data_IF_130045361781
#
_entry.id   IF_130045361781
#
_cell.length_a   1.000
_cell.length_b   1.000
_cell.length_c   1.000
_cell.angle_alpha   90.00
_cell.angle_beta   90.00
_cell.angle_gamma   90.00
#
_symmetry.space_group_name_H-M   'P 1'
#
loop_
_entity.id
_entity.type
_entity.pdbx_description
1 polymer ?
#
# COMPACT_ATOMS: atom_id res chain seq x y z
N UNK A 1 18.83 36.37 48.57
CA UNK A 1 18.38 35.38 49.24
C UNK A 1 17.50 34.56 48.30
N UNK A 2 17.58 33.62 47.97
CA UNK A 2 17.41 32.04 48.15
C UNK A 2 16.18 31.74 49.24
N UNK A 3 15.37 30.87 48.41
CA UNK A 3 14.92 29.62 49.53
C UNK A 3 14.42 28.61 48.08
N UNK A 4 14.82 27.43 47.17
CA UNK A 4 15.03 26.15 47.88
C UNK A 4 13.47 26.18 48.25
N UNK A 5 13.00 25.23 47.22
CA UNK A 5 13.08 23.72 46.81
C UNK A 5 13.24 22.49 47.71
N UNK A 6 11.79 21.95 47.58
CA UNK A 6 12.00 20.47 47.94
C UNK A 6 11.23 20.07 46.59
N UNK A 7 11.41 19.04 46.16
CA UNK A 7 10.91 17.94 45.24
C UNK A 7 10.79 16.76 45.63
N UNK A 8 9.66 15.66 45.48
CA UNK A 8 9.78 14.68 45.41
C UNK A 8 8.33 14.01 43.82
N UNK A 9 9.04 13.72 42.65
CA UNK A 9 9.03 12.35 41.99
C UNK A 9 7.31 11.84 42.20
N UNK A 10 6.77 11.38 40.68
CA UNK A 10 7.18 10.51 39.66
C UNK A 10 6.26 10.77 38.67
N UNK A 11 6.80 9.84 37.32
CA UNK A 11 6.50 10.18 36.39
C UNK A 11 5.21 9.78 35.28
N UNK A 12 4.75 10.92 34.53
CA UNK A 12 3.79 10.57 33.28
C UNK A 12 4.73 11.15 32.14
N UNK A 13 4.55 9.70 31.55
CA UNK A 13 5.43 9.59 29.84
C UNK A 13 3.67 9.17 29.39
N UNK A 14 3.53 10.39 27.92
CA UNK A 14 2.83 10.41 26.98
C UNK A 14 3.86 9.64 25.77
N UNK A 15 3.49 8.38 25.66
CA UNK A 15 3.95 7.76 24.33
C UNK A 15 2.95 7.77 23.39
N UNK A 16 3.23 8.37 22.33
CA UNK A 16 2.83 7.24 21.24
C UNK A 16 1.73 6.74 21.15
N UNK A 17 0.48 7.29 20.53
CA UNK A 17 -0.64 7.09 19.82
C UNK A 17 -0.62 5.34 18.82
N UNK A 18 -0.13 4.54 19.15
CA UNK A 18 -0.38 3.10 18.65
C UNK A 18 -1.63 2.47 18.18
N UNK A 19 -2.31 2.79 16.98
CA UNK A 19 -3.79 1.83 17.26
C UNK A 19 -3.55 0.77 17.25
N UNK A 20 -4.28 -0.07 18.40
CA UNK A 20 -3.98 -1.47 18.38
C UNK A 20 -4.58 -2.16 17.36
N UNK A 21 -4.07 -3.11 16.65
CA UNK A 21 -4.57 -4.18 15.96
C UNK A 21 -6.07 -4.48 17.07
N UNK A 22 -7.30 -4.56 16.40
CA UNK A 22 -8.13 -4.97 17.38
C UNK A 22 -8.20 -6.41 18.09
N UNK A 23 -7.88 -6.42 19.11
CA UNK A 23 -7.80 -7.21 19.96
C UNK A 23 -8.45 -8.34 19.77
N UNK A 24 -8.57 -9.38 19.15
CA UNK A 24 -9.98 -10.51 18.61
C UNK A 24 -10.27 -10.63 20.10
N UNK A 25 -11.35 -9.92 20.47
CA UNK A 25 -12.23 -10.25 21.88
C UNK A 25 -12.46 -11.68 21.91
N UNK A 26 -11.88 -12.50 22.85
CA UNK A 26 -12.02 -13.91 22.82
C UNK A 26 -13.34 -13.53 23.19
N UNK A 27 -14.10 -14.55 21.79
CA UNK A 27 -15.54 -15.19 22.25
C UNK A 27 -15.46 -15.98 23.74
N UNK A 28 -16.39 -15.34 24.99
CA UNK A 28 -16.43 -15.72 26.55
C UNK A 28 -16.21 -17.55 26.38
N UNK A 29 -15.64 -18.36 26.61
CA UNK A 29 -15.17 -19.55 26.39
C UNK A 29 -16.37 -20.05 27.20
N UNK A 30 -16.78 -20.65 26.60
CA UNK A 30 -18.40 -21.78 26.83
C UNK A 30 -17.58 -22.60 27.47
N UNK A 31 -17.22 -22.57 28.87
CA UNK A 31 -17.19 -23.63 29.75
C UNK A 31 -18.32 -23.30 30.65
N UNK A 32 -18.73 -24.41 30.66
CA UNK A 32 -19.97 -25.22 31.64
C UNK A 32 -19.47 -24.30 33.27
N UNK A 33 -20.27 -23.45 33.55
CA UNK A 33 -19.84 -22.48 35.01
C UNK A 33 -20.52 -24.24 36.03
N UNK A 34 -19.77 -25.01 36.24
CA UNK A 34 -20.08 -25.63 37.56
C UNK A 34 -20.86 -25.17 38.82
N UNK A 35 -21.71 -25.07 38.42
CA UNK A 35 -22.43 -24.50 39.92
C UNK A 35 -24.16 -25.21 39.70
N UNK A 36 -24.49 -25.79 41.51
CA UNK A 36 -26.25 -26.49 40.91
C UNK A 36 -27.36 -26.31 40.52
N UNK A 37 -27.31 -26.65 39.12
CA UNK A 37 -28.51 -26.19 38.71
C UNK A 37 -28.71 -26.91 36.76
N UNK A 38 -27.85 -27.71 36.28
CA UNK A 38 -27.53 -27.86 34.48
C UNK A 38 -29.35 -28.41 34.52
N UNK A 39 -30.08 -29.15 35.61
CA UNK A 39 -31.50 -29.35 34.77
C UNK A 39 -32.47 -28.15 34.92
N UNK A 40 -31.66 -26.93 35.43
CA UNK A 40 -33.03 -25.89 35.23
C UNK A 40 -32.59 -24.83 34.36
N UNK A 41 -30.75 -25.01 34.22
CA UNK A 41 -30.57 -24.05 33.04
C UNK A 41 -30.40 -24.62 31.91
N UNK A 42 -31.02 -26.14 31.07
CA UNK A 42 -31.37 -26.76 30.42
C UNK A 42 -32.66 -26.65 29.98
N UNK A 43 -33.75 -26.47 31.33
CA UNK A 43 -34.92 -26.64 31.25
C UNK A 43 -35.40 -25.09 31.01
N UNK A 44 -34.79 -23.74 31.38
CA UNK A 44 -35.05 -22.56 30.93
C UNK A 44 -34.75 -22.20 29.47
N UNK A 45 -33.25 -22.74 28.97
CA UNK A 45 -33.14 -22.98 27.54
C UNK A 45 -33.95 -23.34 26.60
N UNK A 46 -34.22 -24.75 26.88
CA UNK A 46 -35.57 -25.13 25.98
C UNK A 46 -36.58 -23.99 25.82
N UNK A 47 -37.45 -23.40 27.43
CA UNK A 47 -38.54 -22.65 27.36
C UNK A 47 -38.30 -21.76 26.70
N UNK A 48 -37.08 -20.47 26.56
CA UNK A 48 -36.34 -19.65 25.96
C UNK A 48 -36.27 -20.13 24.46
N UNK A 49 -35.76 -21.10 23.79
CA UNK A 49 -36.42 -21.35 22.56
C UNK A 49 -37.70 -22.31 22.02
N UNK A 50 -38.30 -22.19 22.79
CA UNK A 50 -39.72 -22.65 22.32
C UNK A 50 -40.80 -21.79 21.53
N UNK A 51 -40.57 -22.04 20.43
CA UNK A 51 -40.92 -21.37 18.70
C UNK A 51 -40.13 -21.03 18.15
N UNK A 52 -38.84 -21.26 18.12
CA UNK A 52 -38.37 -20.65 17.02
C UNK A 52 -38.47 -21.50 15.58
N UNK A 53 -38.25 -21.50 14.65
CA UNK A 53 -38.83 -22.06 13.26
C UNK A 53 -37.38 -21.52 12.96
N UNK A 54 -36.81 -23.13 12.74
CA UNK A 54 -35.14 -22.89 11.70
C UNK A 54 -35.36 -22.43 10.69
N UNK A 55 -34.82 -21.59 10.17
CA UNK A 55 -34.41 -21.07 8.76
C UNK A 55 -33.96 -21.66 7.68
N UNK A 56 -34.94 -22.04 6.71
CA UNK A 56 -34.62 -23.16 5.42
C UNK A 56 -33.56 -23.00 4.89
N UNK A 57 -32.28 -23.39 5.06
CA UNK A 57 -31.48 -23.31 4.25
C UNK A 57 -31.56 -22.76 3.14
N UNK A 58 -31.78 -21.76 2.60
CA UNK A 58 -31.56 -21.54 1.25
C UNK A 58 -29.79 -21.65 1.06
N UNK A 59 -29.44 -22.83 0.89
CA UNK A 59 -27.93 -22.92 0.14
C UNK A 59 -28.05 -21.79 -1.15
N UNK A 60 -27.21 -21.09 -0.23
CA UNK A 60 -26.66 -20.17 -1.12
C UNK A 60 -25.29 -20.59 -1.60
N UNK A 61 -25.48 -21.16 -3.31
CA UNK A 61 -24.59 -21.43 -3.68
C UNK A 61 -23.63 -19.79 -3.56
N UNK A 62 -22.28 -20.21 -2.51
CA UNK A 62 -21.74 -19.60 -2.61
C UNK A 62 -21.16 -19.10 -4.16
N UNK A 63 -21.46 -17.87 -5.08
CA UNK A 63 -21.02 -17.61 -6.33
C UNK A 63 -19.63 -17.33 -6.36
N UNK A 64 -18.96 -18.45 -6.20
CA UNK A 64 -17.51 -18.48 -6.17
C UNK A 64 -17.56 -18.06 -7.57
N UNK A 65 -16.77 -16.85 -7.68
CA UNK A 65 -16.51 -16.32 -9.05
C UNK A 65 -15.68 -17.40 -9.88
N UNK A 66 -16.30 -18.01 -10.62
CA UNK A 66 -15.80 -18.75 -11.71
C UNK A 66 -14.27 -18.17 -12.60
N UNK A 67 -13.03 -18.74 -12.26
CA UNK A 67 -11.69 -18.63 -12.45
C UNK A 67 -12.12 -17.48 -13.73
N UNK A 68 -11.81 -16.19 -13.63
CA UNK A 68 -11.52 -15.13 -14.58
C UNK A 68 -10.97 -15.69 -15.85
N UNK A 69 -11.63 -15.28 -16.65
CA UNK A 69 -11.63 -15.56 -17.46
C UNK A 69 -10.33 -15.08 -18.42
N UNK A 70 -8.74 -15.43 -18.56
CA UNK A 70 -7.82 -15.14 -18.60
C UNK A 70 -8.38 -14.16 -20.01
N UNK A 71 -7.98 -12.77 -20.10
CA UNK A 71 -7.97 -11.58 -20.99
C UNK A 71 -7.52 -12.69 -22.07
N UNK A 72 -8.66 -12.76 -23.33
CA UNK A 72 -8.32 -13.25 -24.66
C UNK A 72 -7.02 -12.37 -24.95
N UNK A 73 -5.88 -12.47 -25.52
CA UNK A 73 -5.01 -12.09 -26.10
C UNK A 73 -5.43 -11.95 -27.41
N UNK A 74 -5.68 -10.89 -28.04
CA UNK A 74 -6.15 -10.90 -29.17
C UNK A 74 -4.82 -10.53 -30.17
N UNK A 75 -4.96 -10.84 -30.86
CA UNK A 75 -3.61 -10.48 -32.02
C UNK A 75 -3.12 -9.02 -31.76
N UNK A 76 -1.70 -8.88 -31.43
CA UNK A 76 -1.59 -7.17 -31.51
C UNK A 76 -1.66 -6.76 -32.76
N UNK A 77 -2.08 -5.86 -33.49
CA UNK A 77 -2.31 -5.86 -34.49
C UNK A 77 0.00 -4.72 -34.61
N UNK A 78 0.29 -4.74 -36.09
CA UNK A 78 1.18 -4.56 -36.61
C UNK A 78 2.23 -3.12 -35.96
N UNK A 79 1.22 -2.07 -35.68
CA UNK A 79 1.76 -0.77 -35.16
C UNK A 79 1.78 -1.18 -33.40
N UNK A 80 0.90 -2.06 -32.80
CA UNK A 80 0.72 -2.29 -31.21
C UNK A 80 2.31 -3.21 -30.91
N UNK A 81 2.83 -3.72 -32.31
CA UNK A 81 3.86 -4.76 -32.02
C UNK A 81 4.85 -3.73 -31.97
N UNK A 82 5.13 -2.86 -32.43
CA UNK A 82 6.23 -2.12 -32.44
C UNK A 82 6.12 -1.33 -31.51
N UNK A 83 4.73 -0.64 -30.71
CA UNK A 83 5.24 0.02 -29.87
C UNK A 83 5.46 -0.59 -28.63
N UNK A 84 4.93 -2.04 -28.73
CA UNK A 84 5.31 -3.18 -27.40
C UNK A 84 6.76 -3.48 -27.45
N UNK A 85 7.26 -4.19 -28.82
CA UNK A 85 9.17 -3.46 -28.99
C UNK A 85 9.56 -2.43 -28.75
N UNK A 86 9.60 -1.27 -28.60
CA UNK A 86 9.95 0.26 -27.94
C UNK A 86 9.36 0.00 -26.63
N UNK A 87 8.66 -0.48 -26.02
CA UNK A 87 8.43 -0.89 -24.65
C UNK A 87 9.10 -1.55 -24.15
N UNK A 88 9.11 -2.97 -24.39
CA UNK A 88 10.62 -3.79 -24.11
C UNK A 88 11.88 -3.41 -24.18
N UNK A 89 12.24 -2.68 -25.28
CA UNK A 89 13.36 -1.84 -25.21
C UNK A 89 14.32 -1.11 -24.33
N UNK A 90 12.71 -0.17 -24.13
CA UNK A 90 12.82 0.94 -22.76
C UNK A 90 13.25 -0.02 -21.71
N UNK A 91 12.41 -0.93 -21.25
CA UNK A 91 12.35 -1.58 -20.19
C UNK A 91 13.76 -2.25 -19.91
N UNK A 92 14.32 -2.94 -20.83
CA UNK A 92 15.81 -3.90 -20.98
C UNK A 92 16.27 -2.58 -20.80
N UNK A 93 16.32 -1.62 -20.63
CA UNK A 93 17.01 -0.54 -20.84
C UNK A 93 18.14 0.06 -22.30
N UNK A 94 18.10 -0.91 -23.51
CA UNK A 94 18.14 -0.67 -24.66
C UNK A 94 17.47 0.66 -25.51
N UNK A 95 16.57 0.72 -24.43
CA UNK A 95 15.35 2.00 -25.22
C UNK A 95 16.55 3.93 -25.60
N UNK A 96 16.65 4.24 -26.18
CA UNK A 96 16.91 5.78 -26.25
C UNK A 96 16.03 6.84 -25.46
N UNK A 97 16.69 7.58 -24.38
CA UNK A 97 16.14 8.31 -24.20
C UNK A 97 16.60 9.95 -24.74
N UNK A 98 15.98 10.59 -24.51
CA UNK A 98 16.51 12.48 -25.21
C UNK A 98 16.80 12.59 -23.60
N UNK A 99 18.24 13.08 -23.38
CA UNK A 99 18.71 13.71 -21.81
C UNK A 99 18.97 15.07 -22.49
N UNK A 100 18.74 16.24 -21.49
CA UNK A 100 19.50 17.52 -21.47
C UNK A 100 20.07 17.88 -20.60
N UNK A 101 20.92 18.23 -20.26
CA UNK A 101 21.93 18.68 -18.99
C UNK A 101 21.74 20.39 -18.60
N UNK A 102 20.92 20.76 -17.80
CA UNK A 102 21.15 22.19 -17.62
C UNK A 102 22.04 22.33 -16.29
N UNK A 103 22.68 23.64 -16.30
CA UNK A 103 23.27 23.88 -15.24
C UNK A 103 22.36 23.84 -14.00
N UNK A 104 21.57 23.70 -14.30
CA UNK A 104 20.24 24.25 -12.90
C UNK A 104 19.49 22.61 -12.81
N UNK A 105 19.22 22.14 -13.69
CA UNK A 105 18.23 20.63 -13.81
C UNK A 105 18.78 19.56 -15.24
N UNK A 106 18.23 18.49 -14.65
CA UNK A 106 18.58 17.23 -15.57
C UNK A 106 17.24 17.16 -16.21
N UNK A 107 16.70 17.13 -17.23
CA UNK A 107 15.60 16.59 -17.78
C UNK A 107 15.48 15.81 -19.07
N UNK A 108 14.79 14.85 -19.16
CA UNK A 108 14.91 13.27 -19.78
C UNK A 108 13.42 12.80 -20.39
N UNK A 109 13.57 12.40 -21.53
CA UNK A 109 12.07 11.44 -22.25
C UNK A 109 12.72 10.74 -23.01
N UNK A 110 11.66 9.87 -23.34
CA UNK A 110 11.44 8.55 -24.05
C UNK A 110 11.53 9.46 -25.00
N UNK A 111 12.59 9.31 -26.35
CA UNK A 111 12.08 9.31 -27.49
C UNK A 111 11.38 8.66 -28.01
N UNK A 112 10.51 9.56 -29.09
CA UNK A 112 9.02 9.51 -29.44
C UNK A 112 7.91 9.88 -28.29
N UNK A 113 8.07 10.54 -27.32
CA UNK A 113 7.21 10.59 -26.16
C UNK A 113 6.37 12.37 -26.53
N UNK A 114 5.39 12.87 -26.22
CA UNK A 114 4.69 13.94 -26.44
C UNK A 114 5.37 14.56 -25.79
N UNK A 115 6.22 15.98 -26.79
CA UNK A 115 6.67 16.99 -26.77
C UNK A 115 6.68 17.91 -25.45
N UNK A 116 5.32 18.18 -25.36
CA UNK A 116 4.90 18.69 -24.31
C UNK A 116 4.62 18.15 -22.96
N UNK A 117 5.35 16.98 -22.44
CA UNK A 117 5.45 16.16 -21.61
C UNK A 117 6.18 17.04 -20.71
N UNK A 118 7.35 16.93 -21.07
CA UNK A 118 8.49 17.75 -20.21
C UNK A 118 8.03 19.64 -19.86
N UNK A 119 7.95 20.13 -20.48
CA UNK A 119 7.59 21.76 -20.22
C UNK A 119 5.91 21.48 -19.26
N UNK A 120 5.49 20.46 -19.58
CA UNK A 120 4.17 20.41 -18.63
C UNK A 120 4.65 20.37 -17.00
N UNK A 121 5.87 18.73 -17.18
CA UNK A 121 6.13 18.63 -16.01
C UNK A 121 7.03 19.98 -15.05
N UNK A 122 7.73 20.52 -15.85
CA UNK A 122 8.85 21.59 -15.17
C UNK A 122 7.85 22.61 -14.82
N UNK A 123 5.95 22.97 -15.46
CA UNK A 123 5.54 24.14 -14.58
C UNK A 123 4.93 23.29 -13.59
N UNK A 124 4.59 22.17 -13.47
CA UNK A 124 4.20 21.41 -11.74
C UNK A 124 2.91 21.37 -12.29
N UNK A 125 2.55 21.08 -13.52
CA UNK A 125 1.08 20.97 -14.25
C UNK A 125 0.53 19.81 -13.87
N UNK A 126 1.02 18.44 -13.42
CA UNK A 126 0.93 17.43 -13.08
C UNK A 126 0.96 17.11 -11.46
N UNK A 127 0.14 16.86 -10.91
CA UNK A 127 -0.12 16.71 -9.38
C UNK A 127 0.56 15.47 -8.82
N UNK A 128 1.51 15.74 -7.91
CA UNK A 128 2.56 13.95 -7.19
C UNK A 128 1.69 13.40 -6.52
N UNK A 129 1.55 12.21 -6.91
CA UNK A 129 0.93 11.56 -5.68
C UNK A 129 1.22 10.41 -5.62
N UNK A 130 2.13 10.06 -5.65
CA UNK A 130 3.20 9.67 -4.41
C UNK A 130 4.95 10.17 -4.39
N UNK A 131 5.42 10.03 -3.19
CA UNK A 131 6.95 10.04 -3.07
C UNK A 131 7.70 9.13 -2.29
N UNK A 132 9.22 9.46 -2.73
CA UNK A 132 10.07 8.12 -2.13
C UNK A 132 11.45 9.06 -1.80
N UNK A 133 12.03 8.71 -0.46
CA UNK A 133 12.89 9.61 -0.14
C UNK A 133 14.22 8.38 -0.25
N UNK A 134 15.35 8.92 -0.39
CA UNK A 134 17.01 8.14 -0.50
C UNK A 134 17.83 8.66 0.37
N UNK A 135 17.33 9.47 1.11
CA UNK A 135 18.18 10.03 2.26
C UNK A 135 18.53 9.24 3.00
N UNK A 136 20.29 8.81 2.84
CA UNK A 136 21.09 7.65 3.61
C UNK A 136 20.90 6.34 3.32
N UNK A 137 20.49 6.28 1.75
CA UNK A 137 20.45 5.27 1.22
C UNK A 137 22.11 5.04 0.27
N UNK A 138 22.50 3.99 0.52
CA UNK A 138 23.67 3.68 -0.61
C UNK A 138 23.13 3.56 -2.13
N UNK A 139 24.10 3.81 -2.68
CA UNK A 139 23.51 3.93 -4.02
C UNK A 139 22.87 2.38 -4.78
N UNK A 140 23.22 1.44 -4.11
CA UNK A 140 23.06 -0.46 -4.48
C UNK A 140 21.84 -0.59 -3.87
N UNK A 141 21.33 0.13 -2.34
CA UNK A 141 19.90 -0.06 -1.67
C UNK A 141 18.90 1.02 -2.51
N UNK A 142 19.37 2.03 -2.88
CA UNK A 142 18.88 2.95 -3.80
C UNK A 142 18.21 2.31 -4.44
N UNK A 143 19.18 1.94 -5.91
CA UNK A 143 18.76 1.18 -6.87
C UNK A 143 17.55 0.55 -6.64
N UNK A 144 17.80 -0.42 -5.48
CA UNK A 144 16.89 -1.58 -5.38
C UNK A 144 15.56 -1.03 -5.16
N UNK A 145 15.34 -0.13 -3.62
CA UNK A 145 14.15 0.75 -3.36
C UNK A 145 13.26 1.25 -4.21
N UNK A 146 14.24 2.22 -5.25
CA UNK A 146 13.56 2.91 -6.36
C UNK A 146 12.78 2.08 -7.52
N UNK A 147 13.29 0.57 -7.61
CA UNK A 147 12.80 -0.47 -8.35
C UNK A 147 11.43 -0.61 -7.96
N UNK A 148 11.33 -1.08 -6.62
CA UNK A 148 10.22 -1.71 -6.16
C UNK A 148 8.94 -0.52 -5.84
N UNK A 149 9.44 1.06 -5.65
CA UNK A 149 8.64 1.92 -5.88
C UNK A 149 8.05 2.68 -6.93
N UNK A 150 8.96 2.81 -8.69
CA UNK A 150 8.17 2.29 -9.41
C UNK A 150 7.29 1.15 -10.04
N UNK A 151 7.65 0.09 -10.00
CA UNK A 151 6.70 -1.10 -9.91
C UNK A 151 5.25 -0.88 -9.13
N UNK A 152 5.97 -0.47 -7.79
CA UNK A 152 4.37 -0.19 -7.14
C UNK A 152 3.35 0.91 -7.82
N UNK A 153 4.20 1.57 -7.85
CA UNK A 153 3.68 2.91 -8.32
C UNK A 153 2.88 2.63 -9.91
N UNK A 154 2.95 2.28 -10.73
CA UNK A 154 2.93 1.63 -12.24
C UNK A 154 1.20 0.56 -11.80
N UNK A 155 1.67 -0.25 -10.54
CA UNK A 155 0.69 -1.47 -10.17
C UNK A 155 -0.63 -0.49 -9.62
N UNK A 156 -0.28 0.59 -8.95
CA UNK A 156 -1.28 1.75 -8.62
C UNK A 156 -2.14 2.47 -9.50
N UNK A 157 -1.49 2.54 -10.34
CA UNK A 157 -1.99 3.53 -11.62
C UNK A 157 -1.22 5.40 -11.75
N UNK A 158 -0.07 5.15 -10.94
CA UNK A 158 0.02 6.64 -10.60
C UNK A 158 1.02 7.13 -12.10
N UNK A 159 1.10 8.30 -12.40
CA UNK A 159 1.54 9.06 -13.58
C UNK A 159 2.29 9.67 -13.14
N UNK A 160 2.71 10.37 -11.98
CA UNK A 160 3.67 11.78 -11.20
C UNK A 160 3.90 10.87 -10.31
N UNK A 161 5.10 10.76 -9.73
CA UNK A 161 6.02 10.44 -8.80
C UNK A 161 7.48 11.66 -8.33
N UNK A 162 7.53 11.81 -7.29
CA UNK A 162 8.61 12.27 -6.40
C UNK A 162 9.36 11.43 -6.21
N UNK A 163 11.19 11.29 -6.29
CA UNK A 163 12.06 10.90 -5.80
C UNK A 163 13.52 11.82 -5.36
N UNK A 164 13.08 11.81 -3.99
CA UNK A 164 14.11 12.98 -3.31
C UNK A 164 15.23 12.15 -2.89
N UNK A 165 16.18 12.04 -3.74
CA UNK A 165 17.69 11.85 -3.66
C UNK A 165 18.95 12.69 -3.17
N UNK A 166 18.02 13.82 -2.44
CA UNK A 166 19.30 14.81 -1.51
C UNK A 166 20.02 15.35 -2.77
N UNK A 167 21.35 16.06 -1.71
CA UNK A 167 22.15 17.18 -2.36
C UNK A 167 23.39 16.22 -2.43
N UNK A 168 23.50 15.17 -2.46
CA UNK A 168 24.64 14.16 -2.91
C UNK A 168 25.36 14.33 -1.40
N UNK A 169 25.78 14.63 -0.61
CA UNK A 169 26.61 14.82 0.59
C UNK A 169 27.34 13.75 1.78
N UNK A 170 26.23 12.96 1.41
CA UNK A 170 26.75 11.49 2.83
C UNK A 170 26.43 10.36 1.87
N UNK A 171 26.75 10.34 0.09
CA UNK A 171 26.95 8.66 -0.28
C UNK A 171 28.45 8.44 0.01
N UNK A 172 28.30 7.36 1.18
CA UNK A 172 29.94 6.80 0.84
C UNK A 172 29.64 5.46 0.07
#
# INVERSE_FOLDING_TARGET
MLKQIQAETQPDNEEGKTIPEPERESYPSNQPKSGNGAEEEDSLFREAMAGVEPLQSNKVQARVPGPLSKPSRRPLLEGELEAYAQLVDLVSGEGSFDIEYTDEYIEGAVVGADPDLLPKLRRGDFSIQAHFDLHGMTAAEAREAVERFILASVIKGLRCVLIIHGRGLNSR
#
